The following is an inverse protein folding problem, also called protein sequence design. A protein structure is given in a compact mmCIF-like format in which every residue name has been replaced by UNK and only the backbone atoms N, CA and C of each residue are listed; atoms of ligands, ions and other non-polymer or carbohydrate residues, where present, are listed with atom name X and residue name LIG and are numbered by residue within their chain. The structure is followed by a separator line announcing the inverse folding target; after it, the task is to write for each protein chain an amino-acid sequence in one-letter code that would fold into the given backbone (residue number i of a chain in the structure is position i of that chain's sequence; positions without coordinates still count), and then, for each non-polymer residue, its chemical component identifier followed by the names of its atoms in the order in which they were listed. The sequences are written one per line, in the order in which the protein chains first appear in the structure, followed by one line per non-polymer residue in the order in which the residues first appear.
data_IF_223252774525
#
_entry.id   IF_223252774525
#
_cell.length_a   1.000
_cell.length_b   1.000
_cell.length_c   1.000
_cell.angle_alpha   90.00
_cell.angle_beta   90.00
_cell.angle_gamma   90.00
#
_symmetry.space_group_name_H-M   'P 1'
#
loop_
_entity.id
_entity.type
_entity.pdbx_description
1 polymer ?
#
# COMPACT_ATOMS: atom_id res chain seq x y z
N UNK A 1 15.86 2.39 7.33
CA UNK A 1 17.45 2.62 6.52
C UNK A 1 17.35 1.73 4.95
N UNK A 2 17.10 0.94 4.87
CA UNK A 2 17.34 -0.36 3.61
C UNK A 2 17.04 0.16 2.44
N UNK A 3 15.50 0.99 2.38
CA UNK A 3 15.05 1.90 1.47
C UNK A 3 15.95 3.13 1.02
N UNK A 4 15.98 4.28 2.34
CA UNK A 4 16.93 4.90 1.85
C UNK A 4 18.54 4.84 1.71
N UNK A 5 19.16 4.23 2.46
CA UNK A 5 20.50 3.66 1.90
C UNK A 5 20.62 3.10 0.61
N UNK A 6 19.68 1.84 0.13
CA UNK A 6 19.66 1.76 -1.55
C UNK A 6 19.26 2.83 -2.53
N UNK A 7 18.42 3.88 -2.06
CA UNK A 7 18.27 4.97 -2.99
C UNK A 7 19.90 5.94 -3.08
N UNK A 8 19.83 6.36 -2.07
CA UNK A 8 21.45 6.53 -1.93
C UNK A 8 22.65 6.65 -2.83
N UNK A 9 22.55 5.00 -2.97
CA UNK A 9 23.57 4.35 -3.39
C UNK A 9 23.86 4.44 -4.56
N UNK A 10 22.32 4.61 -5.44
CA UNK A 10 21.94 4.12 -6.73
C UNK A 10 21.89 5.56 -7.10
N UNK A 11 21.49 6.51 -6.43
CA UNK A 11 21.77 8.18 -6.85
C UNK A 11 23.53 8.31 -7.16
N UNK A 12 24.13 7.82 -6.32
CA UNK A 12 25.72 8.27 -6.32
C UNK A 12 26.35 7.54 -7.44
N UNK A 13 25.37 6.42 -7.38
CA UNK A 13 26.53 5.59 -9.44
C UNK A 13 25.02 5.50 -9.78
N UNK A 14 25.22 6.26 -10.68
CA UNK A 14 23.85 6.61 -11.68
C UNK A 14 24.52 5.61 -13.16
N UNK A 15 25.71 5.25 -13.16
CA UNK A 15 26.03 4.87 -14.56
C UNK A 15 26.58 3.24 -14.29
N UNK A 16 26.24 2.64 -12.82
CA UNK A 16 27.05 1.33 -12.76
C UNK A 16 25.77 0.22 -13.47
N UNK A 17 26.76 -0.70 -14.22
CA UNK A 17 25.34 -1.68 -14.13
C UNK A 17 24.49 -2.65 -13.57
N UNK A 18 25.13 -2.58 -11.74
CA UNK A 18 24.52 -2.80 -10.72
C UNK A 18 23.39 -2.47 -9.88
N UNK A 19 23.56 -0.98 -10.59
CA UNK A 19 22.57 -0.60 -9.93
C UNK A 19 20.75 -0.43 -9.81
N UNK A 20 20.35 -1.72 -10.57
CA UNK A 20 18.94 -2.07 -10.22
C UNK A 20 18.88 -3.78 -9.45
N UNK A 21 20.07 -4.07 -9.29
CA UNK A 21 20.32 -5.40 -8.36
C UNK A 21 20.26 -4.24 -6.61
N UNK A 22 20.67 -3.23 -6.64
CA UNK A 22 20.74 -2.72 -5.40
C UNK A 22 19.32 -1.75 -5.07
N UNK A 23 18.79 -1.21 -6.40
CA UNK A 23 17.23 -0.84 -6.59
C UNK A 23 16.20 -1.57 -6.07
N UNK A 24 16.22 -2.55 -5.91
CA UNK A 24 15.24 -4.15 -5.61
C UNK A 24 15.55 -4.07 -4.23
N UNK A 25 16.41 -4.26 -3.95
CA UNK A 25 16.87 -4.72 -2.20
C UNK A 25 15.58 -4.14 -1.27
N UNK A 26 14.81 -2.96 -1.21
CA UNK A 26 14.20 -2.63 -0.24
C UNK A 26 12.79 -3.64 -0.86
N UNK A 27 12.89 -5.05 -1.94
CA UNK A 27 11.43 -5.39 -1.59
C UNK A 27 11.61 -6.73 -0.99
N UNK A 28 12.68 -7.31 -0.54
CA UNK A 28 12.93 -7.89 0.57
C UNK A 28 12.16 -7.58 1.63
N UNK A 29 12.53 -6.48 2.46
CA UNK A 29 11.56 -6.43 3.75
C UNK A 29 10.31 -6.18 3.29
N UNK A 30 9.83 -5.38 2.27
CA UNK A 30 8.42 -5.48 1.84
C UNK A 30 7.70 -6.66 1.66
N UNK A 31 8.59 -7.88 1.23
CA UNK A 31 8.31 -9.23 1.87
C UNK A 31 7.90 -9.65 2.71
N UNK A 32 8.72 -9.16 3.84
CA UNK A 32 8.76 -9.93 4.95
C UNK A 32 7.02 -9.24 5.52
N UNK A 33 7.37 -7.97 5.46
CA UNK A 33 6.28 -7.17 6.26
C UNK A 33 4.79 -7.55 5.26
N UNK A 34 4.59 -8.22 3.96
CA UNK A 34 3.37 -9.30 3.42
C UNK A 34 3.70 -10.22 4.41
N UNK A 35 4.38 -11.16 4.48
CA UNK A 35 4.60 -12.61 6.09
C UNK A 35 3.70 -11.74 7.04
N UNK A 36 4.47 -11.10 7.36
CA UNK A 36 4.12 -10.92 8.91
C UNK A 36 2.48 -10.10 9.36
N UNK A 37 1.64 -9.55 8.03
CA UNK A 37 0.68 -9.01 8.16
C UNK A 37 -0.57 -10.09 7.37
N UNK A 38 -0.19 -10.81 6.40
CA UNK A 38 -0.60 -12.54 6.55
C UNK A 38 -0.75 -13.32 7.73
N UNK A 39 0.06 -13.45 7.99
CA UNK A 39 0.56 -14.27 9.46
C UNK A 39 -0.49 -13.65 10.71
N UNK A 40 -0.39 -12.50 10.86
CA UNK A 40 -1.38 -11.37 11.77
C UNK A 40 -2.66 -11.61 11.25
N UNK A 41 -3.26 -11.64 10.50
CA UNK A 41 -4.72 -11.96 9.78
C UNK A 41 -5.04 -13.08 9.95
N UNK A 42 -4.22 -14.33 9.95
CA UNK A 42 -4.77 -15.29 9.76
C UNK A 42 -4.73 -16.03 11.93
N UNK A 43 -4.49 -14.91 13.14
CA UNK A 43 -4.57 -14.85 14.02
C UNK A 43 -5.81 -14.18 14.97
N UNK A 44 -6.25 -13.36 13.57
CA UNK A 44 -7.83 -12.60 14.47
C UNK A 44 -8.89 -13.64 14.84
N UNK A 45 -9.38 -12.93 15.65
CA UNK A 45 -10.56 -13.90 15.96
C UNK A 45 -12.00 -13.25 14.66
N UNK A 46 -13.10 -14.14 14.38
CA UNK A 46 -13.47 -14.07 13.62
C UNK A 46 -14.39 -12.59 12.51
N UNK A 47 -14.71 -12.01 14.48
CA UNK A 47 -15.20 -11.08 14.23
C UNK A 47 -14.27 -9.48 13.93
N UNK A 48 -13.07 -9.84 14.25
CA UNK A 48 -11.71 -8.71 13.96
C UNK A 48 -11.34 -8.94 12.23
N UNK A 49 -11.42 -10.13 12.21
CA UNK A 49 -11.26 -11.00 10.66
C UNK A 49 -12.31 -10.46 10.14
N UNK A 50 -13.72 -10.82 10.29
CA UNK A 50 -14.75 -10.04 9.66
C UNK A 50 -14.47 -8.58 9.01
N UNK A 51 -14.58 -7.69 9.75
CA UNK A 51 -14.20 -6.33 10.03
C UNK A 51 -13.31 -6.10 9.46
N UNK A 52 -12.04 -6.69 9.32
CA UNK A 52 -10.87 -6.69 8.78
C UNK A 52 -10.73 -6.93 7.02
N UNK A 53 -11.21 -8.20 6.63
CA UNK A 53 -12.21 -8.26 5.06
C UNK A 53 -12.82 -7.49 4.55
N UNK A 54 -13.70 -6.72 5.19
CA UNK A 54 -14.43 -5.76 4.99
C UNK A 54 -14.19 -4.60 4.59
N UNK A 55 -13.21 -3.99 5.47
CA UNK A 55 -12.04 -2.59 5.37
C UNK A 55 -11.22 -2.60 3.87
N UNK A 56 -10.47 -3.90 3.73
CA UNK A 56 -9.47 -4.18 3.03
C UNK A 56 -10.03 -4.43 1.95
N UNK A 57 -11.63 -4.99 0.95
CA UNK A 57 -12.21 -4.84 0.41
C UNK A 57 -12.51 -3.36 -0.24
N UNK A 58 -13.46 -2.40 0.75
CA UNK A 58 -13.49 -1.28 0.57
C UNK A 58 -12.32 -0.94 0.27
N UNK A 59 -11.20 -0.63 0.92
CA UNK A 59 -9.99 -0.08 0.28
C UNK A 59 -9.64 -0.33 -1.22
N UNK A 60 -9.76 -1.92 -1.19
CA UNK A 60 -9.20 -2.15 -2.85
C UNK A 60 -10.58 -1.64 -3.69
N UNK A 61 -11.23 -1.56 -3.79
CA UNK A 61 -11.99 -0.99 -4.77
C UNK A 61 -12.29 0.47 -4.80
N UNK A 62 -12.13 1.39 -3.46
CA UNK A 62 -11.80 2.61 -3.80
C UNK A 62 -10.66 3.44 -4.27
N UNK A 63 -9.58 2.32 -3.83
CA UNK A 63 -8.61 2.53 -4.90
C UNK A 63 -8.21 1.81 -6.09
N UNK A 64 -8.71 1.35 -6.42
CA UNK A 64 -8.80 0.88 -8.16
C UNK A 64 -9.62 1.90 -8.57
N UNK A 65 -10.83 2.56 -8.32
CA UNK A 65 -11.37 3.67 -8.76
C UNK A 65 -10.85 4.97 -8.55
N UNK A 66 -10.00 5.59 -7.32
CA UNK A 66 -8.87 6.51 -7.74
C UNK A 66 -8.09 6.38 -8.58
N UNK A 67 -6.98 5.57 -8.66
CA UNK A 67 -6.05 5.24 -9.68
C UNK A 67 -6.57 5.00 -11.02
N UNK A 68 -7.88 4.64 -11.56
CA UNK A 68 -8.40 4.51 -12.51
C UNK A 68 -9.09 5.90 -13.00
N UNK A 69 -9.58 6.26 -12.28
CA UNK A 69 -9.55 7.97 -12.92
C UNK A 69 -8.76 8.81 -13.24
N UNK A 70 -7.71 8.49 -12.17
CA UNK A 70 -6.21 9.46 -12.28
C UNK A 70 -5.54 8.62 -13.48
N UNK A 71 -5.89 7.32 -13.68
CA UNK A 71 -4.80 7.46 -15.60
C UNK A 71 -5.89 7.77 -16.85
N UNK A 72 -7.29 8.18 -16.32
CA UNK A 72 -8.40 8.81 -17.69
C UNK A 72 -7.48 10.65 -17.69
N UNK A 73 -7.33 10.74 -16.46
CA UNK A 73 -6.43 12.31 -16.38
C UNK A 73 -5.29 12.22 -16.86
N UNK A 74 -4.19 11.20 -16.60
CA UNK A 74 -3.15 11.18 -17.19
C UNK A 74 -3.48 11.10 -18.78
N UNK A 75 -4.36 10.26 -19.42
CA UNK A 75 -4.81 10.64 -20.94
C UNK A 75 -5.32 11.73 -21.09
N UNK A 76 -6.11 12.31 -20.23
CA UNK A 76 -5.95 14.22 -20.66
C UNK A 76 -4.95 14.97 -20.37
N UNK A 77 -4.02 14.86 -19.98
CA UNK A 77 -2.35 15.58 -20.32
C UNK A 77 -2.22 15.88 -18.68
N UNK A 78 -2.56 15.21 -17.49
CA UNK A 78 -2.09 15.52 -16.17
C UNK A 78 -0.69 14.54 -16.03
N UNK A 79 0.29 15.10 -15.05
CA UNK A 79 1.33 14.51 -15.42
C UNK A 79 1.59 12.92 -14.85
N UNK A 80 2.61 12.16 -15.01
CA UNK A 80 2.61 10.79 -14.73
C UNK A 80 2.86 10.42 -12.85
N UNK A 81 2.16 9.98 -12.58
CA UNK A 81 2.14 9.21 -10.95
C UNK A 81 3.25 7.91 -10.81
N UNK A 82 4.12 8.26 -10.02
CA UNK A 82 4.82 7.07 -9.79
C UNK A 82 3.49 6.18 -8.90
N UNK A 83 3.78 5.10 -9.38
CA UNK A 83 3.05 3.44 -8.73
C UNK A 83 3.41 3.25 -7.35
N UNK A 84 4.93 3.97 -6.90
CA UNK A 84 4.77 3.68 -5.24
C UNK A 84 3.61 4.26 -4.54
N UNK A 85 2.71 5.31 -5.04
CA UNK A 85 1.25 5.87 -4.58
C UNK A 85 0.62 5.15 -4.11
N UNK A 86 0.45 3.86 -4.92
CA UNK A 86 -1.14 2.89 -5.13
C UNK A 86 -0.76 2.56 -3.47
N UNK A 87 0.55 2.02 -2.96
CA UNK A 87 0.20 1.26 -1.56
C UNK A 87 0.12 2.28 -0.40
N UNK A 88 0.28 3.60 -0.45
CA UNK A 88 0.07 4.57 0.35
C UNK A 88 -1.42 4.85 0.85
N UNK A 89 -2.14 5.13 -0.80
CA UNK A 89 -3.19 5.34 -0.90
C UNK A 89 -4.59 4.18 -0.11
N UNK A 90 -4.18 3.04 -1.07
CA UNK A 90 -4.98 1.85 -0.64
C UNK A 90 -4.97 1.62 0.91
N UNK A 91 -3.54 2.18 1.86
CA UNK A 91 -3.53 2.02 3.40
C UNK A 91 -4.03 2.89 3.82
N UNK A 92 -4.19 4.36 3.69
CA UNK A 92 -5.26 5.44 3.78
C UNK A 92 -6.97 4.84 3.83
N UNK A 93 -7.10 4.21 2.53
CA UNK A 93 -8.29 3.67 2.46
C UNK A 93 -8.44 2.51 3.20
N UNK A 94 -7.99 1.71 3.80
CA UNK A 94 -8.08 0.54 4.32
C UNK A 94 -7.92 1.42 5.78
N UNK A 95 -7.78 2.18 6.27
CA UNK A 95 -7.69 2.66 7.48
C UNK A 95 -8.93 3.71 8.44
N UNK A 96 -9.24 4.43 6.68
CA UNK A 96 -10.78 4.87 6.76
C UNK A 96 -11.96 3.71 6.72
N UNK A 97 -12.01 2.69 5.93
CA UNK A 97 -12.85 1.75 6.38
C UNK A 97 -12.71 0.98 7.48
N UNK A 98 -11.91 0.71 7.92
CA UNK A 98 -12.06 0.45 9.68
C UNK A 98 -12.28 1.58 10.53
N UNK A 99 -11.75 3.09 10.70
CA UNK A 99 -12.92 4.04 11.31
C UNK A 99 -13.96 3.88 11.43
N UNK A 100 -14.52 4.02 9.91
CA UNK A 100 -15.90 3.90 9.94
C UNK A 100 -16.81 2.54 10.33
N UNK A 101 -16.56 1.30 10.07
CA UNK A 101 -16.87 0.50 10.84
C UNK A 101 -16.83 0.60 12.11
N UNK A 102 -15.96 0.87 12.64
CA UNK A 102 -15.52 0.65 14.15
C UNK A 102 -16.56 1.91 14.48
N UNK A 103 -16.67 3.18 13.87
CA UNK A 103 -17.29 4.47 14.44
C UNK A 103 -19.18 3.76 14.44
N UNK A 104 -19.41 2.85 13.50
CA UNK A 104 -20.97 2.75 13.48
C UNK A 104 -21.19 1.42 14.44
N UNK A 105 -20.11 0.97 14.90
CA UNK A 105 -20.10 -0.35 16.05
C UNK A 105 -20.71 0.63 17.58
N UNK A 106 -19.74 1.36 17.67
CA UNK A 106 -19.89 2.45 18.72
C UNK A 106 -20.95 2.70 18.94
N UNK A 107 -21.97 3.18 18.00
CA UNK A 107 -23.12 4.39 18.30
C UNK A 107 -24.40 3.68 18.18
N UNK A 108 -24.41 2.20 18.00
CA UNK A 108 -24.78 0.77 18.32
C UNK A 108 -25.05 0.37 20.09
N UNK A 109 -24.00 0.96 20.33
CA UNK A 109 -24.22 0.55 21.96
C UNK A 109 -24.49 1.51 22.25
#
# INVERSE_FOLDING_TARGET
MVLVGSVSVVRANPDEPWRFEVAVLPVIPAGIVVWLTVRALARLDEVQKRTQMQALGFATAATALVTFGYGFLEGGGLPHLNWTFVLPLMALMWGLGLATINLKARFRR
#
